data_IF_593134523150
#
_entry.id   IF_593134523150
#
_cell.length_a   1.000
_cell.length_b   1.000
_cell.length_c   1.000
_cell.angle_alpha   90.00
_cell.angle_beta   90.00
_cell.angle_gamma   90.00
#
_symmetry.space_group_name_H-M   'P 1'
#
loop_
_entity.id
_entity.type
_entity.pdbx_description
1 polymer ?
#
# COMPACT_ATOMS: atom_id res chain seq x y z
N UNK A 1 13.26 7.72 2.89
CA UNK A 1 11.76 7.39 4.16
C UNK A 1 11.52 9.35 3.89
N UNK A 2 11.05 9.45 3.24
CA UNK A 2 10.11 10.34 2.74
C UNK A 2 8.94 10.92 3.62
N UNK A 3 8.99 12.01 4.61
CA UNK A 3 8.20 12.26 5.69
C UNK A 3 7.42 13.70 5.51
N UNK A 4 6.27 13.50 5.38
CA UNK A 4 5.36 15.20 4.55
C UNK A 4 4.57 15.64 6.39
N UNK A 5 4.29 16.65 5.70
CA UNK A 5 3.32 17.57 6.92
C UNK A 5 2.73 18.80 5.91
N UNK A 6 1.62 18.79 5.92
CA UNK A 6 0.34 20.04 4.91
C UNK A 6 -0.62 20.28 6.22
N UNK A 7 -0.55 21.90 6.39
CA UNK A 7 -1.42 22.74 6.63
C UNK A 7 -2.52 22.41 6.20
N UNK A 8 -3.58 22.38 7.38
CA UNK A 8 -5.09 22.14 7.11
C UNK A 8 -5.39 23.76 7.30
N UNK A 9 -5.41 24.62 5.98
CA UNK A 9 -6.34 25.66 6.38
C UNK A 9 -7.14 25.78 4.94
N UNK A 10 -8.73 25.96 6.31
CA UNK A 10 -9.98 26.28 4.82
C UNK A 10 -9.97 26.98 4.01
N UNK A 11 -10.22 26.25 2.81
CA UNK A 11 -11.44 27.26 1.98
C UNK A 11 -10.74 26.47 0.09
N UNK A 12 -11.65 25.38 0.02
CA UNK A 12 -11.96 24.78 -1.05
C UNK A 12 -10.68 24.44 -2.23
N UNK A 13 -9.53 23.99 -1.57
CA UNK A 13 -8.34 23.90 -2.10
C UNK A 13 -8.42 22.61 -3.05
N UNK A 14 -8.42 22.73 -4.45
CA UNK A 14 -8.67 21.49 -4.98
C UNK A 14 -6.55 21.24 -5.22
N UNK A 15 -5.88 20.31 -4.55
CA UNK A 15 -4.67 19.65 -4.15
C UNK A 15 -4.52 18.96 -5.21
N UNK A 16 -3.98 19.24 -6.37
CA UNK A 16 -3.42 18.43 -7.21
C UNK A 16 -1.89 17.82 -6.81
N UNK A 17 -1.88 16.45 -6.74
CA UNK A 17 -0.45 16.02 -6.57
C UNK A 17 -0.13 15.21 -7.60
N UNK A 18 1.23 15.82 -8.50
CA UNK A 18 2.05 15.24 -9.19
C UNK A 18 3.11 15.13 -8.73
N UNK A 19 3.31 13.53 -8.61
CA UNK A 19 4.60 12.30 -8.12
C UNK A 19 5.20 12.07 -9.85
N UNK A 20 6.58 12.64 -10.12
CA UNK A 20 7.23 12.23 -10.79
C UNK A 20 8.06 10.93 -10.62
N UNK A 21 7.80 10.12 -10.59
CA UNK A 21 8.72 8.88 -10.32
C UNK A 21 9.67 8.27 -11.60
N UNK A 22 11.16 8.57 -11.26
CA UNK A 22 12.24 8.04 -12.28
C UNK A 22 13.03 6.86 -11.80
N UNK A 23 12.77 5.43 -11.71
CA UNK A 23 13.86 4.38 -11.63
C UNK A 23 14.18 3.71 -12.40
N UNK A 24 15.38 3.33 -11.57
CA UNK A 24 16.28 2.60 -12.39
C UNK A 24 15.72 0.57 -12.77
N UNK A 25 14.71 0.37 -12.28
CA UNK A 25 14.15 -0.82 -11.54
C UNK A 25 12.20 -0.71 -11.92
N UNK A 26 11.74 -1.56 -12.68
CA UNK A 26 10.26 -1.18 -12.60
C UNK A 26 9.71 -1.16 -10.97
N UNK A 27 8.73 -0.07 -11.08
CA UNK A 27 7.84 -0.12 -9.76
C UNK A 27 6.63 0.54 -9.86
N UNK A 28 5.77 0.64 -8.35
CA UNK A 28 4.19 1.23 -8.59
C UNK A 28 4.37 2.10 -7.09
N UNK A 29 3.69 3.98 -7.12
CA UNK A 29 3.26 3.97 -5.94
C UNK A 29 2.29 4.18 -5.40
N UNK A 30 1.58 4.01 -4.10
CA UNK A 30 0.46 3.85 -3.34
C UNK A 30 0.73 5.00 -2.61
N UNK A 31 -0.62 5.54 -2.51
CA UNK A 31 -0.48 6.70 -1.50
C UNK A 31 -1.60 6.09 -0.52
N UNK A 32 -1.05 5.18 0.33
CA UNK A 32 -1.62 4.96 1.78
C UNK A 32 -2.78 5.65 2.41
N UNK A 33 -3.78 5.18 2.58
CA UNK A 33 -4.62 5.87 2.74
C UNK A 33 -5.19 6.85 2.23
N UNK A 34 -5.42 7.40 0.99
CA UNK A 34 -6.12 8.06 0.65
C UNK A 34 -7.28 7.61 -0.51
N UNK A 35 -8.28 8.44 -0.84
CA UNK A 35 -9.40 7.73 -0.98
C UNK A 35 -9.59 7.68 -2.80
N UNK A 36 -8.58 8.43 -3.69
CA UNK A 36 -8.51 7.83 -4.90
C UNK A 36 -9.73 8.83 -5.85
N UNK A 37 -10.49 9.34 -5.10
CA UNK A 37 -12.36 9.14 -5.30
C UNK A 37 -12.64 10.04 -7.08
N UNK A 38 -13.08 9.23 -8.02
CA UNK A 38 -12.62 9.70 -8.99
C UNK A 38 -11.53 9.09 -9.81
N UNK A 39 -10.32 8.35 -9.54
CA UNK A 39 -9.22 8.75 -9.85
C UNK A 39 -7.92 6.96 -9.32
N UNK A 40 -9.31 6.24 -9.48
CA UNK A 40 -8.73 4.70 -8.98
C UNK A 40 -7.61 4.27 -9.50
N UNK A 41 -7.54 4.29 -10.83
CA UNK A 41 -6.11 4.62 -11.93
C UNK A 41 -4.86 4.93 -10.98
N UNK A 42 -5.05 5.91 -10.38
CA UNK A 42 -3.83 6.59 -9.61
C UNK A 42 -3.54 6.09 -8.14
N UNK A 43 -4.29 4.66 -7.74
CA UNK A 43 -4.47 4.10 -6.48
C UNK A 43 -2.61 3.01 -6.61
N UNK A 44 -1.71 2.85 -7.55
CA UNK A 44 -0.47 2.71 -7.43
C UNK A 44 -0.50 0.92 -7.16
N UNK A 45 -1.40 0.08 -7.56
CA UNK A 45 -1.42 -1.27 -7.34
C UNK A 45 -1.08 -1.74 -8.43
N UNK A 46 0.05 -2.51 -8.68
CA UNK A 46 0.21 -3.71 -10.13
C UNK A 46 -1.09 -4.28 -10.33
N UNK A 47 -1.66 -4.83 -11.13
CA UNK A 47 -2.56 -5.68 -11.36
C UNK A 47 -4.01 -5.83 -10.90
N UNK A 48 -4.12 -4.60 -10.19
CA UNK A 48 -5.07 -4.28 -9.64
C UNK A 48 -5.79 -2.94 -10.20
N UNK A 49 -5.47 -1.56 -10.04
CA UNK A 49 -5.02 -0.30 -10.70
C UNK A 49 -4.12 -0.01 -11.96
N UNK A 50 -3.13 -0.54 -12.17
CA UNK A 50 -2.55 -0.37 -12.89
C UNK A 50 -1.44 -1.00 -13.36
N UNK A 51 -0.84 -0.88 -14.46
CA UNK A 51 0.72 -1.93 -14.70
C UNK A 51 1.77 -1.35 -14.19
N UNK A 52 2.75 -1.89 -13.96
CA UNK A 52 4.19 -1.30 -13.32
C UNK A 52 4.71 0.06 -13.94
N UNK A 53 5.30 1.10 -13.18
CA UNK A 53 5.37 1.91 -14.36
C UNK A 53 7.07 1.21 -14.66
N UNK A 54 7.42 1.07 -15.74
CA UNK A 54 8.81 0.85 -16.40
C UNK A 54 9.93 1.19 -15.54
N UNK A 55 10.99 0.71 -15.57
CA UNK A 55 12.68 1.30 -15.62
C UNK A 55 13.19 2.23 -16.68
N UNK A 56 13.57 3.12 -16.12
CA UNK A 56 14.15 4.92 -16.76
C UNK A 56 12.47 5.40 -17.12
N UNK A 57 11.37 5.20 -16.90
CA UNK A 57 10.36 5.90 -17.53
C UNK A 57 9.61 7.10 -16.52
N UNK A 58 9.63 8.12 -16.97
CA UNK A 58 8.31 9.04 -15.98
C UNK A 58 6.86 8.29 -15.94
N UNK A 59 6.57 8.18 -14.65
CA UNK A 59 5.11 8.49 -14.48
C UNK A 59 4.69 9.36 -13.81
N UNK A 60 3.19 9.92 -13.99
CA UNK A 60 2.80 11.24 -13.27
C UNK A 60 1.36 11.25 -12.90
N UNK A 61 1.28 10.36 -11.42
CA UNK A 61 0.42 10.49 -10.93
C UNK A 61 -0.29 11.61 -10.36
N UNK A 62 -1.66 12.04 -10.76
CA UNK A 62 -2.45 13.39 -10.46
C UNK A 62 -4.05 13.20 -10.03
N UNK A 63 -4.08 13.62 -8.94
CA UNK A 63 -4.99 13.73 -8.57
C UNK A 63 -5.82 14.58 -7.39
N UNK A 64 -6.84 14.54 -6.66
CA UNK A 64 -7.05 15.57 -5.66
C UNK A 64 -7.78 14.49 -4.64
N UNK A 65 -7.55 15.54 -3.37
CA UNK A 65 -7.76 15.48 -2.05
C UNK A 65 -8.53 16.23 -1.09
N UNK A 66 -10.15 16.80 -1.75
CA UNK A 66 -10.44 17.74 -0.75
C UNK A 66 -11.26 17.07 0.36
N UNK A 67 -11.61 16.06 0.40
CA UNK A 67 -11.98 15.84 1.66
C UNK A 67 -11.37 15.50 3.02
N UNK A 68 -9.79 14.87 2.73
CA UNK A 68 -8.98 14.35 4.07
C UNK A 68 -7.90 15.11 4.40
N UNK A 69 -7.48 15.72 5.39
CA UNK A 69 -6.51 15.74 6.63
C UNK A 69 -6.08 14.52 7.09
N UNK A 70 -5.36 14.36 7.67
CA UNK A 70 -4.41 13.23 8.37
C UNK A 70 -2.89 13.62 8.02
N UNK A 71 -1.96 12.27 8.87
CA UNK A 71 -0.67 12.10 8.14
C UNK A 71 -0.88 10.85 7.75
N UNK A 72 0.07 10.80 6.25
CA UNK A 72 -0.62 9.77 5.81
C UNK A 72 1.27 9.52 4.89
N UNK A 73 1.20 8.51 4.21
CA UNK A 73 2.53 8.21 3.61
C UNK A 73 2.15 7.56 2.00
N UNK A 74 3.59 7.37 1.88
CA UNK A 74 3.85 6.44 0.48
C UNK A 74 4.19 5.68 0.06
N UNK A 75 4.59 4.19 -0.52
CA UNK A 75 5.43 3.34 -0.65
C UNK A 75 5.28 2.82 -2.00
N UNK A 76 6.29 1.75 -2.08
CA UNK A 76 6.61 1.05 -3.32
C UNK A 76 5.40 0.25 -2.85
N UNK A 77 4.37 -0.16 -4.59
CA UNK A 77 3.69 -1.73 -4.24
C UNK A 77 3.73 -2.37 -5.33
N UNK A 78 5.31 -2.28 -5.45
CA UNK A 78 5.60 -3.50 -6.75
C UNK A 78 6.88 -4.05 -5.96
N UNK A 79 6.25 -5.24 -5.75
CA UNK A 79 7.90 -6.42 -5.56
C UNK A 79 8.92 -5.97 -4.36
N UNK A 80 9.15 -6.73 -3.25
CA UNK A 80 9.89 -6.34 -2.11
C UNK A 80 10.87 -8.06 -2.24
N UNK A 81 10.07 -9.10 -1.85
CA UNK A 81 11.23 -10.75 -1.51
C UNK A 81 10.31 -11.40 -1.92
N UNK A 82 9.71 -11.54 -2.85
CA UNK A 82 9.07 -12.48 -3.54
C UNK A 82 8.31 -13.66 -2.75
N UNK A 83 7.77 -13.09 -1.79
CA UNK A 83 7.13 -13.93 -0.69
C UNK A 83 7.70 -14.90 0.17
N UNK A 84 9.15 -14.71 0.47
CA UNK A 84 10.16 -14.89 1.33
C UNK A 84 9.77 -13.94 2.77
N UNK A 85 9.72 -14.36 3.80
CA UNK A 85 9.79 -13.91 4.76
C UNK A 85 11.48 -13.25 5.30
N UNK A 86 11.72 -11.84 5.45
CA UNK A 86 12.83 -11.21 5.99
C UNK A 86 13.18 -11.12 7.34
N UNK A 87 14.46 -11.35 6.97
CA UNK A 87 14.67 -10.89 8.81
C UNK A 87 15.58 -9.80 8.64
N UNK A 88 15.10 -8.53 9.73
CA UNK A 88 15.26 -7.23 9.65
C UNK A 88 16.67 -7.41 10.75
N UNK A 89 17.55 -7.01 10.18
CA UNK A 89 19.34 -6.82 10.91
C UNK A 89 18.80 -5.59 11.58
N UNK A 90 18.03 -4.51 11.74
CA UNK A 90 17.80 -3.59 12.78
C UNK A 90 16.65 -2.73 12.77
N UNK A 91 16.14 -2.21 13.34
CA UNK A 91 15.28 -1.43 13.37
C UNK A 91 15.15 0.20 12.90
N UNK A 92 14.76 0.78 12.75
CA UNK A 92 14.89 2.51 12.19
C UNK A 92 13.88 3.33 12.70
N UNK A 93 14.21 4.84 13.10
CA UNK A 93 13.44 5.30 13.67
C UNK A 93 13.57 6.38 12.84
N UNK A 94 13.38 7.39 11.87
CA UNK A 94 13.58 7.93 10.68
C UNK A 94 14.70 7.76 9.75
N UNK A 95 14.72 6.31 9.65
CA UNK A 95 15.93 5.87 9.11
C UNK A 95 17.19 5.79 9.61
N UNK A 96 17.05 6.10 11.02
CA UNK A 96 18.48 6.02 11.94
C UNK A 96 18.49 5.12 12.76
N UNK A 97 19.46 4.47 13.16
CA UNK A 97 19.95 3.60 13.95
C UNK A 97 21.04 3.30 14.56
N UNK A 98 21.74 2.74 15.91
CA UNK A 98 23.19 2.17 15.90
C UNK A 98 22.99 0.84 15.41
N UNK A 99 24.01 0.40 14.64
CA UNK A 99 24.25 -1.50 14.47
C UNK A 99 25.40 -1.60 14.43
N UNK A 100 25.69 -2.24 15.21
CA UNK A 100 27.29 -3.02 14.51
C UNK A 100 27.94 -3.89 13.55
N UNK A 101 28.87 -3.44 13.18
CA UNK A 101 29.10 -3.60 11.50
C UNK A 101 29.84 -4.79 11.61
N UNK A 102 30.07 -5.33 12.94
CA UNK A 102 30.63 -6.76 12.93
C UNK A 102 29.61 -7.80 12.72
N UNK A 103 28.58 -7.58 12.62
CA UNK A 103 27.35 -8.18 12.38
C UNK A 103 26.74 -8.55 10.79
N UNK A 104 27.44 -7.13 10.17
CA UNK A 104 26.93 -6.81 8.49
C UNK A 104 27.51 -8.39 7.80
N UNK A 105 27.26 -8.37 6.67
CA UNK A 105 27.85 -9.25 5.70
C UNK A 105 28.73 -8.55 4.95
N UNK A 106 30.04 -9.15 4.63
CA UNK A 106 31.30 -8.61 4.68
C UNK A 106 31.03 -7.91 3.26
N UNK A 107 30.29 -8.41 2.27
CA UNK A 107 29.99 -7.68 1.07
C UNK A 107 29.39 -6.26 0.90
N UNK A 108 28.58 -6.09 1.95
CA UNK A 108 27.88 -4.65 2.70
C UNK A 108 29.03 -3.31 2.84
N UNK A 109 28.68 -2.53 1.97
CA UNK A 109 28.99 -1.35 2.94
C UNK A 109 28.70 -0.99 4.29
N UNK A 110 29.24 -1.03 5.10
CA UNK A 110 28.51 -0.56 6.61
C UNK A 110 29.26 0.27 7.47
N UNK A 111 28.74 1.44 8.14
CA UNK A 111 29.28 2.65 9.16
C UNK A 111 28.50 2.22 10.35
N UNK A 112 29.61 1.85 11.54
CA UNK A 112 29.67 1.76 12.03
C UNK A 112 28.64 3.03 13.08
N UNK A 113 27.69 2.46 14.04
CA UNK A 113 26.67 3.28 15.16
C UNK A 113 26.57 4.65 14.53
N UNK A 114 26.16 4.98 13.20
CA UNK A 114 25.76 5.94 12.46
C UNK A 114 24.67 7.11 13.60
N UNK A 115 24.50 6.45 14.89
CA UNK A 115 23.51 7.34 15.73
C UNK A 115 21.81 7.66 15.51
N UNK A 116 21.17 7.72 16.90
CA UNK A 116 19.85 7.57 16.94
C UNK A 116 19.36 8.60 16.41
N UNK A 117 17.86 8.60 15.61
CA UNK A 117 17.37 9.88 15.41
C UNK A 117 16.93 10.61 16.87
N UNK A 118 17.35 12.04 16.89
CA UNK A 118 17.56 12.71 17.62
C UNK A 118 16.24 14.23 17.34
N UNK A 119 15.24 14.16 18.66
CA UNK A 119 14.49 15.40 18.78
C UNK A 119 14.73 16.47 19.32
N UNK A 120 15.25 17.52 18.76
CA UNK A 120 15.22 18.74 19.86
C UNK A 120 13.95 19.40 20.10
N UNK A 121 13.85 19.47 21.86
CA UNK A 121 12.92 20.35 22.13
C UNK A 121 13.00 21.51 23.06
N UNK A 122 11.92 22.26 22.90
CA UNK A 122 12.49 23.66 23.62
C UNK A 122 11.60 23.52 24.78
N UNK A 123 11.97 24.39 26.07
CA UNK A 123 11.25 24.20 27.17
C UNK A 123 9.78 25.31 26.56
N UNK A 124 8.67 24.49 27.69
CA UNK A 124 7.20 25.68 27.16
C UNK A 124 7.13 25.32 25.81
N UNK A 125 7.49 24.91 24.81
CA UNK A 125 6.98 24.86 23.20
C UNK A 125 5.75 23.31 23.17
N UNK A 126 5.01 23.19 22.49
CA UNK A 126 4.04 22.30 22.24
C UNK A 126 4.51 21.83 21.04
N UNK A 127 4.60 20.66 20.75
CA UNK A 127 4.40 19.63 19.11
C UNK A 127 4.13 18.69 18.83
N UNK A 128 3.71 18.43 17.62
CA UNK A 128 2.76 17.44 16.92
C UNK A 128 3.70 16.67 16.67
N UNK A 129 3.94 14.98 17.13
CA UNK A 129 4.46 13.89 16.61
C UNK A 129 3.38 13.38 15.88
N UNK A 130 3.96 13.14 14.22
CA UNK A 130 3.39 11.67 13.52
C UNK A 130 4.02 10.52 13.44
N UNK A 131 3.69 9.82 14.14
CA UNK A 131 4.10 8.45 14.25
C UNK A 131 3.62 7.53 13.19
N UNK A 132 4.12 6.82 12.25
CA UNK A 132 4.40 6.27 10.84
C UNK A 132 4.90 4.59 11.04
N UNK A 133 4.07 3.84 11.16
CA UNK A 133 4.95 2.37 10.56
C UNK A 133 5.08 1.88 9.74
N UNK A 134 6.22 2.21 9.24
CA UNK A 134 6.71 1.54 7.39
C UNK A 134 7.36 0.29 7.97
N UNK A 135 7.54 -0.50 8.93
CA UNK A 135 8.12 -2.18 8.56
C UNK A 135 7.28 -2.72 7.99
N UNK A 136 8.48 -3.62 7.24
CA UNK A 136 7.77 -4.92 6.15
C UNK A 136 7.42 -6.07 7.19
N UNK A 137 7.47 -6.46 8.34
CA UNK A 137 7.59 -7.14 9.61
C UNK A 137 7.06 -6.73 11.02
N UNK A 138 7.71 -6.04 11.04
CA UNK A 138 7.63 -5.44 13.06
C UNK A 138 6.36 -5.34 13.61
N UNK A 139 5.84 -6.72 14.00
CA UNK A 139 5.37 -6.38 15.14
C UNK A 139 5.83 -8.14 15.75
N UNK A 140 5.90 -7.83 17.35
CA UNK A 140 7.39 -9.26 17.80
C UNK A 140 6.66 -10.16 18.00
N UNK A 141 7.11 -11.52 17.29
CA UNK A 141 7.09 -12.70 17.64
C UNK A 141 8.06 -13.70 17.08
N UNK A 142 9.24 -14.41 17.60
CA UNK A 142 9.78 -15.24 16.84
C UNK A 142 9.59 -16.76 16.63
N UNK A 143 9.67 -16.96 15.34
CA UNK A 143 9.68 -18.70 15.26
C UNK A 143 10.66 -18.56 13.88
N UNK A 144 11.35 -19.45 13.63
CA UNK A 144 12.33 -19.83 12.58
C UNK A 144 11.40 -21.05 11.31
N UNK A 145 11.24 -20.84 10.16
CA UNK A 145 11.20 -21.64 9.30
C UNK A 145 11.72 -21.11 7.93
N UNK A 146 12.23 -21.71 7.10
CA UNK A 146 12.43 -21.21 5.75
C UNK A 146 11.56 -21.78 4.52
N UNK A 147 10.64 -21.73 4.73
CA UNK A 147 9.37 -22.19 3.42
C UNK A 147 8.47 -20.41 2.97
N UNK A 148 8.16 -21.80 1.60
CA UNK A 148 7.45 -20.49 1.31
C UNK A 148 6.19 -20.57 1.22
N UNK A 149 5.80 -19.54 2.16
CA UNK A 149 4.23 -19.26 2.21
C UNK A 149 3.41 -19.19 1.28
N UNK A 150 2.07 -19.33 1.25
CA UNK A 150 0.99 -19.26 0.46
C UNK A 150 0.29 -18.31 1.40
N UNK A 151 -0.17 -16.84 1.04
CA UNK A 151 -1.37 -16.20 1.75
C UNK A 151 -2.67 -16.64 0.63
N UNK A 152 -3.76 -16.95 0.99
CA UNK A 152 -5.04 -17.61 0.93
C UNK A 152 -6.13 -16.89 1.54
N UNK A 153 -6.96 -16.52 1.18
CA UNK A 153 -8.57 -15.69 1.02
C UNK A 153 -9.17 -16.53 0.58
N UNK A 154 -10.16 -16.98 1.66
CA UNK A 154 -11.74 -17.54 0.77
C UNK A 154 -11.05 -18.99 0.05
N UNK A 155 -9.53 -19.56 0.46
CA UNK A 155 -9.21 -20.79 0.03
C UNK A 155 -8.77 -20.73 -1.40
N UNK A 156 -8.54 -19.89 -1.96
CA UNK A 156 -8.18 -19.12 -3.12
C UNK A 156 -6.56 -17.81 -2.54
N UNK A 157 -5.56 -18.59 -3.45
CA UNK A 157 -4.42 -17.33 -3.70
C UNK A 157 -4.36 -17.01 -4.16
N UNK A 158 -3.96 -14.97 -4.38
CA UNK A 158 -4.07 -14.56 -5.77
C UNK A 158 -2.81 -14.39 -6.51
N UNK A 159 -3.04 -14.49 -7.94
CA UNK A 159 -2.19 -15.23 -8.93
C UNK A 159 -1.96 -13.71 -9.59
N UNK A 160 -0.91 -13.42 -10.12
CA UNK A 160 -0.15 -12.56 -10.03
C UNK A 160 -0.90 -11.91 -11.87
N UNK A 161 -1.52 -11.41 -12.42
CA UNK A 161 -1.30 -10.82 -13.89
C UNK A 161 -0.75 -9.73 -14.14
N UNK A 162 0.63 -9.38 -13.94
CA UNK A 162 0.69 -7.57 -14.24
C UNK A 162 0.77 -6.53 -15.18
N UNK A 163 0.03 -7.16 -16.13
CA UNK A 163 0.07 -6.93 -17.65
C UNK A 163 -1.28 -6.81 -18.02
N UNK A 164 -1.85 -7.44 -17.41
CA UNK A 164 -3.62 -6.96 -17.18
C UNK A 164 -4.10 -6.79 -16.44
N UNK A 165 -3.94 -5.88 -16.02
CA UNK A 165 -4.18 -5.11 -14.41
C UNK A 165 -6.53 -5.36 -14.54
N UNK A 166 -7.18 -5.40 -13.48
CA UNK A 166 -8.16 -5.68 -13.46
C UNK A 166 -9.03 -4.69 -13.45
N UNK A 167 -8.65 -3.49 -13.63
CA UNK A 167 -9.39 -2.07 -13.99
C UNK A 167 -9.21 -1.94 -15.95
N UNK A 168 -7.88 -2.51 -15.92
CA UNK A 168 -7.86 -2.74 -17.64
C UNK A 168 -9.42 -3.73 -18.20
N UNK A 169 -9.56 -5.07 -17.90
CA UNK A 169 -9.94 -5.76 -17.69
C UNK A 169 -11.67 -5.02 -17.64
N UNK A 170 -12.14 -4.45 -16.70
CA UNK A 170 -13.26 -3.78 -16.67
C UNK A 170 -13.41 -2.32 -18.00
N UNK A 171 -12.29 -1.98 -17.72
CA UNK A 171 -12.61 -0.12 -18.75
C UNK A 171 -12.38 -0.78 -19.90
N UNK A 172 -11.45 -1.28 -20.62
CA UNK A 172 -10.93 -1.37 -22.05
C UNK A 172 -11.67 -2.81 -22.76
N UNK A 173 -11.85 -3.69 -21.49
CA UNK A 173 -12.33 -5.18 -22.51
C UNK A 173 -14.30 -5.44 -22.10
N UNK A 174 -14.72 -4.82 -21.40
CA UNK A 174 -15.72 -4.69 -20.59
C UNK A 174 -15.91 -6.03 -19.70
N UNK A 175 -14.99 -6.61 -19.19
CA UNK A 175 -15.26 -7.62 -18.08
C UNK A 175 -15.84 -7.35 -17.18
N UNK A 176 -16.94 -8.40 -16.77
CA UNK A 176 -17.65 -8.48 -15.26
C UNK A 176 -17.30 -9.67 -14.70
N UNK A 177 -16.74 -11.05 -16.05
CA UNK A 177 -16.25 -12.24 -14.52
C UNK A 177 -15.19 -12.29 -14.43
N UNK A 178 -14.65 -12.36 -13.15
CA UNK A 178 -13.45 -12.60 -13.00
C UNK A 178 -12.61 -13.94 -12.61
N UNK A 179 -11.58 -14.28 -12.83
CA UNK A 179 -10.32 -15.77 -12.51
C UNK A 179 -10.94 -16.07 -11.07
N UNK A 180 -10.84 -17.10 -10.03
CA UNK A 180 -11.09 -16.91 -8.77
C UNK A 180 -9.54 -16.73 -8.54
N UNK A 181 -8.48 -17.29 -8.82
CA UNK A 181 -7.32 -16.67 -8.38
C UNK A 181 -6.76 -14.66 -8.15
N UNK A 182 -8.28 -14.24 -8.99
CA UNK A 182 -8.11 -12.95 -8.52
C UNK A 182 -8.37 -11.77 -7.31
N UNK A 183 -8.83 -13.31 -6.93
CA UNK A 183 -9.40 -12.83 -5.21
C UNK A 183 -10.19 -11.90 -5.29
N UNK A 184 -11.27 -11.75 -6.47
CA UNK A 184 -12.45 -10.70 -6.24
C UNK A 184 -13.41 -11.34 -5.60
N UNK A 185 -13.87 -10.58 -4.08
CA UNK A 185 -14.47 -11.50 -2.97
C UNK A 185 -15.73 -10.43 -3.06
N UNK A 186 -15.61 -9.19 -4.00
CA UNK A 186 -17.13 -9.10 -3.81
C UNK A 186 -17.45 -7.76 -4.95
N UNK A 187 -18.45 -7.64 -5.22
CA UNK A 187 -19.03 -6.75 -6.46
C UNK A 187 -19.89 -6.45 -6.59
N UNK A 188 -19.79 -4.85 -6.07
CA UNK A 188 -21.21 -4.25 -5.66
C UNK A 188 -21.60 -3.69 -6.80
N UNK A 189 -22.70 -3.47 -7.52
CA UNK A 189 -23.49 -2.46 -8.76
C UNK A 189 -23.99 -0.97 -7.42
N UNK A 190 -24.22 -1.09 -6.55
CA UNK A 190 -25.02 -0.44 -6.06
C UNK A 190 -24.19 0.26 -4.59
N UNK A 191 -24.40 1.42 -3.80
CA UNK A 191 -23.58 1.85 -2.80
C UNK A 191 -24.64 1.31 -1.87
N UNK A 192 -23.73 0.78 -1.17
CA UNK A 192 -24.25 -0.49 0.40
C UNK A 192 -23.00 -0.69 1.21
N UNK A 193 -23.65 -0.63 2.70
CA UNK A 193 -22.84 -0.94 3.60
C UNK A 193 -22.45 -2.34 3.71
N UNK A 194 -21.31 -2.86 3.81
CA UNK A 194 -20.50 -3.74 3.45
C UNK A 194 -19.44 -4.43 5.14
N UNK A 195 -20.03 -5.58 5.91
CA UNK A 195 -19.51 -6.11 6.53
C UNK A 195 -18.33 -6.95 6.29
N UNK A 196 -17.24 -7.17 6.45
CA UNK A 196 -16.63 -8.39 6.53
C UNK A 196 -16.17 -8.44 7.62
N UNK A 197 -16.18 -10.19 7.61
CA UNK A 197 -15.22 -10.74 8.79
C UNK A 197 -14.33 -11.38 8.71
N UNK A 198 -13.43 -11.49 8.55
CA UNK A 198 -11.55 -11.81 9.15
C UNK A 198 -11.61 -12.75 9.85
N UNK A 199 -11.39 -13.89 9.52
CA UNK A 199 -10.75 -15.39 10.53
C UNK A 199 -9.05 -15.30 10.38
N UNK A 200 -8.43 -15.69 11.39
CA UNK A 200 -6.68 -15.47 11.69
C UNK A 200 -6.90 -16.80 12.54
N UNK A 201 -6.63 -17.83 11.68
CA UNK A 201 -6.61 -19.20 11.82
C UNK A 201 -4.92 -19.69 12.43
N UNK A 202 -4.26 -18.66 12.10
CA UNK A 202 -2.40 -18.74 12.52
C UNK A 202 -2.24 -18.27 13.82
N UNK A 203 -0.78 -18.71 14.07
CA UNK A 203 0.09 -17.99 14.97
C UNK A 203 0.43 -16.61 15.26
N UNK A 204 0.66 -15.85 14.17
CA UNK A 204 0.73 -14.84 13.46
C UNK A 204 -0.32 -13.30 13.44
N UNK A 205 0.25 -12.40 13.60
CA UNK A 205 -1.05 -11.52 13.77
C UNK A 205 -0.65 -10.41 12.30
N UNK A 206 -1.69 -10.14 12.00
CA UNK A 206 -2.11 -9.49 9.98
C UNK A 206 -2.53 -8.22 10.28
N UNK A 207 -1.88 -7.18 9.83
CA UNK A 207 -2.45 -5.98 9.93
C UNK A 207 -2.87 -5.99 8.31
N UNK A 208 -4.27 -5.73 8.30
CA UNK A 208 -5.09 -5.72 7.14
C UNK A 208 -5.28 -4.33 6.88
N UNK A 209 -5.33 -3.71 5.43
CA UNK A 209 -5.60 -2.69 4.97
C UNK A 209 -6.69 -2.49 3.80
N UNK A 210 -7.53 -1.70 3.82
CA UNK A 210 -8.43 -1.24 2.42
C UNK A 210 -8.02 -0.28 1.81
N UNK A 211 -7.81 -0.16 0.36
CA UNK A 211 -7.43 0.93 -0.29
C UNK A 211 -8.73 1.72 -0.45
N UNK A 212 -9.24 2.81 -1.05
CA UNK A 212 -9.74 3.32 -1.78
C UNK A 212 -10.80 4.54 0.23
N UNK A 213 -10.31 3.41 0.88
CA UNK A 213 -11.54 3.63 1.95
C UNK A 213 -10.78 4.01 3.41
N UNK A 214 -11.93 4.43 4.13
CA UNK A 214 -11.86 3.99 5.75
C UNK A 214 -12.79 3.27 6.27
N UNK A 215 -12.78 2.17 7.35
CA UNK A 215 -13.73 1.61 7.89
C UNK A 215 -13.76 1.45 9.18
N UNK A 216 -15.03 0.80 9.59
CA UNK A 216 -14.99 1.02 11.10
C UNK A 216 -14.68 -0.23 11.85
N UNK A 217 -13.79 -0.50 12.82
CA UNK A 217 -13.98 -1.49 12.97
C UNK A 217 -14.94 -2.14 14.32
N UNK A 218 -15.76 -2.76 14.05
CA UNK A 218 -16.83 -2.78 14.71
C UNK A 218 -16.80 -4.17 16.28
N UNK A 219 -15.42 -5.01 15.78
CA UNK A 219 -15.24 -5.89 17.32
C UNK A 219 -14.50 -6.80 17.10
N UNK A 220 -13.77 -7.95 17.77
CA UNK A 220 -13.32 -8.91 17.51
C UNK A 220 -13.58 -10.16 18.61
N UNK A 221 -12.77 -11.40 18.27
CA UNK A 221 -13.29 -12.18 19.51
C UNK A 221 -12.17 -13.68 18.77
N UNK A 222 -12.98 -14.74 19.52
CA UNK A 222 -11.96 -15.83 19.18
C UNK A 222 -12.36 -16.41 18.32
N UNK A 223 -10.95 -17.37 17.33
CA UNK A 223 -11.51 -17.27 16.19
C UNK A 223 -12.78 -18.73 15.77
N UNK A 224 -12.63 -19.21 16.71
CA UNK A 224 -13.40 -20.78 17.48
C UNK A 224 -14.51 -20.63 17.77
N UNK A 225 -15.24 -19.28 17.82
CA UNK A 225 -17.13 -18.42 17.68
C UNK A 225 -17.38 -18.18 16.51
N UNK A 226 -18.72 -17.63 16.69
CA UNK A 226 -19.20 -16.64 15.76
C UNK A 226 -18.95 -15.19 15.54
N UNK A 227 -18.64 -14.15 14.87
CA UNK A 227 -19.52 -12.63 15.71
C UNK A 227 -21.18 -13.10 15.78
N UNK A 228 -21.23 -12.23 16.97
CA UNK A 228 -22.51 -11.77 17.69
C UNK A 228 -22.86 -10.37 17.29
N UNK A 229 -23.59 -10.06 15.88
CA UNK A 229 -23.82 -8.78 14.70
C UNK A 229 -24.57 -7.57 16.21
N UNK A 230 -25.49 -8.36 16.99
CA UNK A 230 -26.09 -7.65 17.67
C UNK A 230 -25.17 -7.23 19.56
N UNK A 231 -24.08 -8.10 19.23
CA UNK A 231 -23.39 -7.23 20.16
C UNK A 231 -21.76 -6.55 19.71
N UNK A 232 -22.02 -6.24 18.48
CA UNK A 232 -20.83 -5.55 18.01
C UNK A 232 -20.83 -4.08 18.57
N UNK A 233 -19.82 -3.16 18.55
CA UNK A 233 -19.87 -1.80 18.40
C UNK A 233 -20.09 -1.12 17.35
N UNK A 234 -21.77 -0.55 17.41
CA UNK A 234 -22.23 0.45 16.14
C UNK A 234 -22.14 1.92 16.89
N UNK A 235 -21.80 2.12 17.70
CA UNK A 235 -21.65 3.28 18.68
C UNK A 235 -20.71 3.86 18.60
N UNK A 236 -20.09 4.85 17.43
CA UNK A 236 -19.09 5.52 17.56
C UNK A 236 -17.53 4.70 17.68
N UNK A 237 -17.50 3.67 17.01
CA UNK A 237 -16.93 2.26 16.36
C UNK A 237 -15.34 3.44 15.99
N UNK A 238 -13.88 3.17 16.32
CA UNK A 238 -12.93 3.59 15.67
C UNK A 238 -13.02 3.16 14.04
N UNK A 239 -12.42 4.54 13.95
CA UNK A 239 -12.49 4.64 11.76
C UNK A 239 -11.19 4.74 11.24
N UNK A 240 -11.01 3.70 10.59
CA UNK A 240 -8.90 4.17 10.22
C UNK A 240 -9.27 3.08 8.39
N UNK A 241 -7.59 2.91 8.35
CA UNK A 241 -7.86 2.70 7.02
C UNK A 241 -7.04 0.89 7.25
N UNK A 242 -6.78 0.82 8.53
CA UNK A 242 -5.55 -0.42 8.85
C UNK A 242 -6.02 -0.82 9.94
N UNK A 243 -6.11 -2.22 10.50
CA UNK A 243 -6.11 -2.91 11.70
C UNK A 243 -5.54 -3.88 11.60
N UNK A 244 -5.38 -4.58 12.96
CA UNK A 244 -4.54 -5.53 13.09
C UNK A 244 -5.46 -6.80 13.49
N UNK A 245 -5.45 -8.17 13.11
CA UNK A 245 -6.32 -9.43 13.23
C UNK A 245 -5.08 -9.90 14.39
N UNK A 246 -5.34 -10.35 15.83
CA UNK A 246 -4.80 -10.65 16.37
C UNK A 246 -4.44 -12.64 16.17
N UNK A 247 -3.48 -13.24 16.47
CA UNK A 247 -3.46 -14.43 16.18
C UNK A 247 -4.59 -15.23 17.05
N UNK A 248 -5.34 -16.32 16.14
CA UNK A 248 -6.50 -17.10 16.76
C UNK A 248 -7.70 -16.63 17.12
N UNK A 249 -8.12 -15.01 16.24
CA UNK A 249 -9.59 -14.23 16.41
C UNK A 249 -10.02 -14.12 14.89
N UNK A 250 -10.83 -13.47 15.09
CA UNK A 250 -11.64 -12.82 14.13
C UNK A 250 -11.85 -11.33 14.23
N UNK A 251 -12.00 -10.48 13.61
CA UNK A 251 -12.63 -8.99 13.56
C UNK A 251 -13.62 -9.02 12.64
N UNK A 252 -14.12 -8.06 13.03
CA UNK A 252 -15.05 -7.83 11.59
C UNK A 252 -14.80 -6.03 11.81
N UNK A 253 -15.47 -5.29 10.71
CA UNK A 253 -14.97 -4.49 9.72
C UNK A 253 -16.02 -3.71 8.85
N UNK A 254 -16.50 -2.99 9.16
CA UNK A 254 -17.53 -2.28 7.93
C UNK A 254 -16.98 -0.68 7.02
N UNK A 255 -17.46 -0.90 6.03
CA UNK A 255 -17.33 -0.46 5.50
C UNK A 255 -18.41 0.11 4.26
N UNK A 256 -18.08 1.18 3.64
CA UNK A 256 -19.53 1.66 2.44
C UNK A 256 -18.88 1.92 1.32
N UNK A 257 -19.40 0.84 0.47
CA UNK A 257 -18.84 0.52 -0.89
C UNK A 257 -19.63 1.94 -2.12
N UNK A 258 -19.09 3.21 -1.27
CA UNK A 258 -19.58 4.14 -2.11
C UNK A 258 -18.44 4.81 -3.03
N UNK A 259 -17.42 4.03 -3.25
CA UNK A 259 -16.12 4.87 -4.62
C UNK A 259 -15.62 3.86 -5.24
N UNK A 260 -16.31 4.06 -6.90
CA UNK A 260 -16.14 3.49 -7.70
C UNK A 260 -14.45 2.77 -8.35
N UNK A 261 -14.34 1.83 -8.20
CA UNK A 261 -12.84 1.11 -8.68
C UNK A 261 -12.83 0.05 -7.94
N UNK A 262 -11.16 -0.49 -7.97
CA UNK A 262 -10.89 -1.86 -8.03
C UNK A 262 -10.23 -1.39 -6.83
N UNK A 263 -10.07 -1.99 -5.04
CA UNK A 263 -9.77 -1.65 -3.78
C UNK A 263 -9.01 -2.56 -3.41
N UNK A 264 -7.93 -2.66 -3.13
CA UNK A 264 -7.29 -3.91 -2.45
C UNK A 264 -7.86 -4.06 -1.11
N UNK A 265 -7.93 -5.39 -0.88
CA UNK A 265 -8.16 -5.24 0.81
C UNK A 265 -6.66 -6.65 0.95
N UNK A 266 -5.28 -6.36 1.53
CA UNK A 266 -4.42 -6.98 1.86
C UNK A 266 -3.97 -7.28 3.36
N UNK A 267 -3.15 -7.77 3.66
CA UNK A 267 -2.59 -8.11 4.73
C UNK A 267 -1.08 -6.86 4.18
N UNK A 268 -1.09 -6.12 5.49
CA UNK A 268 -0.13 -5.02 5.18
C UNK A 268 1.56 -5.34 5.55
N UNK A 269 1.70 -6.79 5.58
CA UNK A 269 3.01 -7.32 6.08
C UNK A 269 3.63 -7.72 4.73
N UNK A 270 4.40 -7.21 4.38
CA UNK A 270 4.99 -6.95 2.59
C UNK A 270 5.37 -8.41 1.95
N UNK A 271 5.85 -9.31 2.52
CA UNK A 271 5.53 -10.24 2.00
C UNK A 271 4.25 -11.86 2.30
N UNK A 272 3.79 -11.09 2.83
CA UNK A 272 2.53 -11.64 3.04
C UNK A 272 1.53 -11.38 1.86
N UNK A 273 1.73 -9.97 1.33
CA UNK A 273 0.86 -9.95 -0.08
C UNK A 273 1.37 -10.40 -0.85
N UNK A 274 3.04 -10.78 -1.00
CA UNK A 274 3.58 -11.38 -2.45
C UNK A 274 3.34 -12.58 -2.04
N UNK A 275 2.89 -13.06 -1.20
CA UNK A 275 2.39 -14.81 -1.33
C UNK A 275 0.92 -15.25 -1.46
N UNK A 276 0.27 -14.36 -1.67
CA UNK A 276 -0.99 -14.19 -2.06
C UNK A 276 -2.10 -13.42 -1.16
N UNK A 277 -1.77 -13.14 -0.21
CA UNK A 277 -2.81 -12.82 1.16
C UNK A 277 -3.63 -11.52 0.52
N UNK A 278 -4.15 -11.38 -0.43
CA UNK A 278 -4.55 -9.96 -1.33
C UNK A 278 -6.06 -10.65 -1.99
N UNK A 279 -7.21 -9.69 -2.03
CA UNK A 279 -8.25 -9.66 -2.39
C UNK A 279 -8.94 -8.20 -2.58
N UNK A 280 -9.74 -8.34 -3.43
CA UNK A 280 -9.87 -6.87 -3.67
C UNK A 280 -11.80 -6.53 -4.43
N UNK A 281 -11.98 -5.40 -4.03
CA UNK A 281 -13.32 -5.59 -3.99
C UNK A 281 -13.65 -4.47 -5.22
N UNK A 282 -14.71 -4.76 -6.31
CA UNK A 282 -15.18 -4.13 -7.49
C UNK A 282 -16.02 -3.09 -6.83
N UNK A 283 -15.77 -2.07 -7.06
CA UNK A 283 -17.26 -0.89 -6.46
C UNK A 283 -17.88 -0.28 -7.94
N UNK A 284 -19.21 -0.49 -7.97
CA UNK A 284 -19.69 0.61 -8.68
C UNK A 284 -19.30 0.33 -10.50
N UNK A 285 -19.01 -0.63 -11.04
CA UNK A 285 -18.60 -1.24 -11.65
C UNK A 285 -19.22 -0.12 -13.36
N UNK A 286 -20.08 0.67 -13.66
CA UNK A 286 -20.86 1.10 -13.95
C UNK A 286 -20.28 2.46 -14.09
N UNK A 287 -20.50 3.30 -13.05
CA UNK A 287 -19.98 4.28 -12.77
C UNK A 287 -18.15 4.41 -12.77
N UNK A 288 -17.66 3.43 -12.76
CA UNK A 288 -16.45 3.61 -12.82
C UNK A 288 -16.03 3.20 -14.55
N UNK A 289 -16.57 2.73 -15.33
CA UNK A 289 -17.16 2.96 -16.70
C UNK A 289 -16.95 4.13 -17.53
N UNK A 290 -17.49 5.35 -16.43
CA UNK A 290 -17.66 6.96 -17.29
C UNK A 290 -16.75 7.32 -17.03
N UNK A 291 -15.58 6.59 -16.36
CA UNK A 291 -14.59 7.33 -15.66
C UNK A 291 -13.37 7.16 -16.63
N UNK A 292 -12.23 8.41 -17.41
CA UNK A 292 -11.42 8.07 -18.89
C UNK A 292 -10.31 8.08 -17.66
N UNK A 293 -9.43 6.78 -17.94
CA UNK A 293 -8.19 7.33 -17.80
C UNK A 293 -7.15 7.85 -18.54
N UNK A 294 -6.25 8.67 -17.88
CA UNK A 294 -4.98 9.49 -18.69
C UNK A 294 -4.50 8.73 -19.90
N UNK A 295 -4.22 9.07 -20.59
CA UNK A 295 -3.23 8.25 -21.91
C UNK A 295 -2.05 7.69 -21.49
N UNK A 296 -1.39 8.62 -20.60
CA UNK A 296 -0.33 8.22 -20.29
C UNK A 296 -0.12 6.87 -19.08
N UNK A 297 -1.35 7.04 -18.44
CA UNK A 297 -1.86 5.67 -17.53
C UNK A 297 -1.80 4.17 -18.63
N UNK A 298 -2.43 4.55 -19.54
CA UNK A 298 -2.96 3.47 -20.68
C UNK A 298 -1.81 3.03 -21.17
N UNK A 299 -0.70 4.07 -21.38
CA UNK A 299 0.37 3.22 -21.91
C UNK A 299 1.71 2.74 -20.64
N UNK A 300 0.97 2.49 -19.94
CA UNK A 300 1.99 1.44 -19.01
C UNK A 300 1.99 -0.06 -19.32
N UNK A 301 0.76 -0.08 -19.55
CA UNK A 301 0.77 -1.69 -19.92
C UNK A 301 1.64 -2.54 -21.62
N UNK A 302 1.61 -1.70 -22.42
CA UNK A 302 2.25 -1.24 -24.14
C UNK A 302 3.26 -1.29 -23.16
N UNK A 303 4.03 -0.44 -22.87
CA UNK A 303 5.32 -0.24 -22.61
C UNK A 303 6.29 -1.14 -21.35
N UNK A 304 5.24 -1.69 -20.55
CA UNK A 304 5.47 -2.67 -19.51
C UNK A 304 6.14 -3.98 -20.59
N UNK A 305 7.53 -3.89 -20.33
CA UNK A 305 8.27 -5.39 -21.59
C UNK A 305 7.66 -6.68 -20.15
N UNK A 306 7.55 -7.40 -20.34
CA UNK A 306 7.41 -8.98 -19.31
C UNK A 306 8.36 -9.13 -18.53
N UNK A 307 7.49 -9.05 -17.48
CA UNK A 307 7.90 -8.91 -16.04
C UNK A 307 9.28 -10.11 -15.65
N UNK A 308 9.33 -11.11 -16.57
CA UNK A 308 10.05 -12.05 -16.75
C UNK A 308 11.84 -11.78 -16.59
N UNK A 309 11.43 -10.87 -17.78
CA UNK A 309 12.84 -10.60 -18.29
C UNK A 309 13.55 -9.64 -17.05
N UNK A 310 13.05 -8.70 -16.03
CA UNK A 310 13.54 -8.35 -14.96
C UNK A 310 14.17 -9.56 -13.94
N UNK A 311 13.90 -10.72 -14.01
CA UNK A 311 14.47 -11.79 -13.06
C UNK A 311 16.16 -11.80 -13.87
N UNK A 312 16.37 -11.94 -14.97
CA UNK A 312 18.38 -12.06 -14.83
C UNK A 312 18.44 -10.92 -14.41
N UNK A 313 18.29 -9.33 -14.22
CA UNK A 313 19.14 -8.66 -13.55
C UNK A 313 18.70 -9.06 -12.30
N UNK A 314 18.24 -9.70 -11.16
CA UNK A 314 17.68 -9.54 -9.77
C UNK A 314 18.41 -10.60 -9.61
N UNK A 315 19.47 -11.55 -10.35
CA UNK A 315 20.03 -12.52 -10.04
C UNK A 315 21.93 -11.59 -9.54
N UNK A 316 21.84 -10.34 -9.80
CA UNK A 316 22.87 -9.40 -9.07
C UNK A 316 22.06 -8.10 -8.40
N UNK A 317 20.78 -9.04 -7.52
CA UNK A 317 20.84 -7.85 -6.51
C UNK A 317 21.34 -8.16 -5.11
N UNK A 318 22.03 -8.73 -5.34
CA UNK A 318 23.08 -8.73 -3.71
C UNK A 318 24.04 -7.55 -3.97
N UNK A 319 24.10 -7.16 -5.22
CA UNK A 319 24.84 -5.89 -5.41
C UNK A 319 24.30 -4.54 -5.93
N UNK A 320 23.11 -4.47 -5.88
CA UNK A 320 21.68 -3.04 -6.13
C UNK A 320 21.63 -2.71 -4.28
N UNK A 321 21.65 -3.12 -3.19
CA UNK A 321 21.92 -2.23 -2.22
C UNK A 321 23.02 -1.78 -2.11
N UNK A 322 24.07 -1.68 -2.53
CA UNK A 322 25.28 -0.99 -2.60
C UNK A 322 24.91 0.59 -3.47
N UNK A 323 24.16 0.25 -4.58
CA UNK A 323 23.84 1.20 -5.48
C UNK A 323 22.79 1.93 -4.98
N UNK A 324 22.31 1.34 -3.95
CA UNK A 324 20.69 2.36 -3.87
C UNK A 324 20.86 3.14 -2.58
N UNK A 325 22.49 3.51 -2.30
CA UNK A 325 22.87 4.55 -1.81
C UNK A 325 23.43 5.82 -2.79
N UNK A 326 23.85 5.53 -3.56
CA UNK A 326 24.01 6.82 -5.16
C UNK A 326 22.62 6.56 -6.21
N UNK A 327 22.23 6.08 -6.44
CA UNK A 327 20.66 6.24 -6.90
C UNK A 327 19.96 7.26 -6.80
N UNK A 328 20.36 8.10 -7.31
CA UNK A 328 19.35 9.63 -7.07
C UNK A 328 17.87 9.35 -7.83
N UNK A 329 17.16 8.58 -7.48
CA UNK A 329 16.05 8.18 -7.70
C UNK A 329 14.88 9.41 -6.99
N UNK A 330 14.61 10.38 -8.45
CA UNK A 330 14.40 11.42 -7.95
C UNK A 330 12.85 11.54 -8.48
N UNK A 331 12.27 11.21 -7.10
CA UNK A 331 10.50 11.34 -6.56
C UNK A 331 10.71 13.14 -6.42
N UNK A 332 10.05 13.62 -7.57
CA UNK A 332 10.05 14.99 -7.59
C UNK A 332 8.50 15.22 -7.00
N UNK A 333 7.86 15.66 -6.21
CA UNK A 333 6.44 15.57 -5.74
C UNK A 333 5.90 17.36 -5.98
N UNK A 334 5.09 17.59 -7.26
CA UNK A 334 4.51 18.65 -7.51
C UNK A 334 3.43 18.71 -6.72
N UNK A 335 3.02 20.05 -5.62
CA UNK A 335 1.89 20.29 -4.95
C UNK A 335 1.32 21.88 -5.44
N UNK A 336 -0.31 21.92 -5.75
CA UNK A 336 -0.69 23.27 -6.39
C UNK A 336 -1.52 23.63 -6.05
N UNK A 337 -2.33 24.79 -6.38
CA UNK A 337 -3.42 25.38 -5.96
C UNK A 337 -3.52 26.10 -7.10
N UNK A 338 -4.44 25.99 -7.86
CA UNK A 338 -4.59 26.81 -8.97
C UNK A 338 -3.71 26.57 -9.84
N UNK A 339 -3.26 28.00 -10.62
CA UNK A 339 -2.21 27.92 -11.79
C UNK A 339 -0.85 28.04 -11.30
N UNK A 340 -1.14 28.18 -9.91
CA UNK A 340 0.66 28.12 -9.15
C UNK A 340 0.95 26.46 -8.59
N UNK A 341 2.26 26.07 -8.89
CA UNK A 341 2.66 24.53 -8.69
C UNK A 341 3.84 24.93 -8.07
N UNK A 342 3.94 24.17 -6.63
CA UNK A 342 5.72 24.70 -5.96
C UNK A 342 5.48 22.96 -5.93
N UNK A 343 7.14 23.17 -6.54
CA UNK A 343 8.02 21.62 -5.96
C UNK A 343 7.98 21.54 -4.42
N UNK A 344 7.18 20.55 -3.90
CA UNK A 344 7.00 19.98 -2.83
C UNK A 344 7.21 18.46 -2.86
N UNK A 345 8.53 18.30 -2.28
CA UNK A 345 9.04 16.87 -1.95
C UNK A 345 7.85 15.78 -0.74
N UNK A 346 6.70 16.36 -0.29
CA UNK A 346 6.26 16.54 1.03
C UNK A 346 4.69 16.52 0.23
N UNK A 347 4.02 15.21 0.54
CA UNK A 347 2.70 14.86 0.80
C UNK A 347 2.20 14.93 1.97
N UNK A 348 1.16 15.90 2.49
CA UNK A 348 0.03 15.60 3.88
C UNK A 348 0.62 14.69 4.41
#
# INVERSE_FOLDING_TARGET
MWKADIPCTEENIRWAIIVMAVHRVSTSIHYHGFFQRGTNWYDGVPEQSQCPIPNNTTFIYNFTVPDQSGTFWYHSHHLAHKGLEPRPDNGLINGRNNYNCKWAPVSYKCIDDVGLSKFNFVPGKRYRLRVINTSALLSFHFQLMNMQWIGVVNGSTCAVDVDNPTINQILLKNQTLFQPNQNVIGQFNTSQVIDIVVYNGVTGEHPFHLHGHTFWVLGSGPVDTKPDFSKLNIFDPIKRDTATISPEEWIVIRFEANNPGIWAFHCHIEWHVEAGLVAQFIELPHELRKLKPPSNWEQLCIKSPNPYNDLILQSEQRTIIDDMRNVDTLIKILVGIGENWNLIGIIC
#
